data_IF_410147353774
#
_entry.id   IF_410147353774
#
_cell.length_a   1.000
_cell.length_b   1.000
_cell.length_c   1.000
_cell.angle_alpha   90.00
_cell.angle_beta   90.00
_cell.angle_gamma   90.00
#
_symmetry.space_group_name_H-M   'P 1'
#
loop_
_entity.id
_entity.type
_entity.pdbx_description
1 polymer ?
#
# COMPACT_ATOMS: atom_id res chain seq x y z
N UNK A 1 23.66 7.26 12.87
CA UNK A 1 23.89 6.22 11.23
C UNK A 1 24.27 7.48 10.34
N UNK A 2 25.15 6.93 9.38
CA UNK A 2 25.40 7.75 8.62
C UNK A 2 24.11 8.41 7.51
N UNK A 3 24.20 9.13 6.77
CA UNK A 3 22.81 9.61 5.85
C UNK A 3 22.48 8.35 4.48
N UNK A 4 23.48 8.30 4.18
CA UNK A 4 24.03 7.19 3.04
C UNK A 4 23.72 5.61 3.75
N UNK A 5 24.08 5.36 4.73
CA UNK A 5 24.04 3.95 5.13
C UNK A 5 22.46 3.88 5.89
N UNK A 6 21.19 5.09 6.34
CA UNK A 6 20.47 4.73 6.29
C UNK A 6 19.69 4.95 5.12
N UNK A 7 20.24 5.59 4.08
CA UNK A 7 19.50 4.79 2.56
C UNK A 7 19.66 3.59 2.26
N UNK A 8 20.56 3.06 2.21
CA UNK A 8 21.09 1.92 1.74
C UNK A 8 20.10 0.88 2.64
N UNK A 9 20.01 1.44 4.51
CA UNK A 9 18.93 0.11 4.85
C UNK A 9 17.56 0.53 4.53
N UNK A 10 17.24 1.98 3.91
CA UNK A 10 15.79 1.82 3.52
C UNK A 10 15.41 0.67 2.31
N UNK A 11 16.57 1.61 1.63
CA UNK A 11 16.41 1.07 0.24
C UNK A 11 16.39 -1.14 0.22
N UNK A 12 16.96 -1.55 0.92
CA UNK A 12 16.50 -3.18 1.90
C UNK A 12 15.55 -3.23 2.23
N UNK A 13 15.06 -2.45 3.10
CA UNK A 13 13.84 -2.90 3.70
C UNK A 13 12.35 -3.45 3.16
N UNK A 14 12.63 -4.75 2.78
CA UNK A 14 11.23 -5.46 2.15
C UNK A 14 10.09 -6.07 3.01
N UNK A 15 8.98 -6.06 2.82
CA UNK A 15 7.65 -6.19 3.62
C UNK A 15 7.67 -4.83 4.83
N UNK A 16 8.48 -4.11 4.81
CA UNK A 16 8.26 -3.06 5.47
C UNK A 16 6.13 -2.43 5.62
N UNK A 17 6.29 -1.96 6.45
CA UNK A 17 4.65 -0.79 7.33
C UNK A 17 5.17 0.35 6.11
N UNK A 18 4.33 0.69 5.39
CA UNK A 18 4.80 2.28 4.40
C UNK A 18 4.95 3.36 4.97
N UNK A 19 3.96 3.28 6.49
CA UNK A 19 3.94 4.63 7.24
C UNK A 19 5.95 4.28 7.87
N UNK A 20 6.42 3.18 8.28
CA UNK A 20 7.18 3.26 8.55
C UNK A 20 8.77 3.55 8.02
N UNK A 21 8.31 3.05 6.34
CA UNK A 21 8.92 2.99 5.22
C UNK A 21 9.54 4.54 5.41
N UNK A 22 8.19 5.25 5.52
CA UNK A 22 7.82 6.70 4.49
C UNK A 22 8.77 7.50 5.84
N UNK A 23 8.77 7.33 6.93
CA UNK A 23 9.69 8.24 8.32
C UNK A 23 11.27 7.68 8.35
N UNK A 24 11.50 6.77 7.94
CA UNK A 24 13.14 6.05 7.90
C UNK A 24 13.53 6.82 6.96
N UNK A 25 12.78 6.99 5.51
CA UNK A 25 13.20 7.93 4.85
C UNK A 25 12.84 9.31 4.34
N UNK A 26 12.17 9.82 5.39
CA UNK A 26 12.58 11.43 6.09
C UNK A 26 13.38 11.77 6.52
N UNK A 27 13.69 10.60 7.53
CA UNK A 27 14.99 10.65 8.70
C UNK A 27 16.32 10.72 8.15
N UNK A 28 15.99 9.82 6.30
CA UNK A 28 17.36 9.78 5.68
C UNK A 28 17.66 10.84 4.67
N UNK A 29 16.41 11.65 4.40
CA UNK A 29 16.30 12.89 3.37
C UNK A 29 16.92 13.83 4.16
N UNK A 30 16.44 14.04 5.21
CA UNK A 30 16.96 15.21 6.38
C UNK A 30 18.24 15.34 6.04
N UNK A 31 18.92 14.02 6.15
CA UNK A 31 20.14 14.16 6.62
C UNK A 31 20.96 14.81 5.45
N UNK A 32 20.42 14.76 4.47
CA UNK A 32 20.91 15.23 3.06
C UNK A 32 20.46 16.86 2.23
N UNK A 33 19.71 17.11 3.14
CA UNK A 33 19.17 18.58 3.01
C UNK A 33 19.61 19.90 2.77
N UNK A 34 21.08 19.75 2.91
CA UNK A 34 22.49 20.99 2.54
C UNK A 34 22.88 20.24 1.12
N UNK A 35 22.58 19.32 0.36
CA UNK A 35 23.05 18.63 -0.71
C UNK A 35 21.95 18.37 -1.64
N UNK A 36 21.56 19.10 -2.30
CA UNK A 36 20.16 19.53 -3.33
C UNK A 36 20.33 18.01 -4.28
N UNK A 37 21.70 17.64 -5.23
CA UNK A 37 21.96 17.04 -6.11
C UNK A 37 22.29 15.20 -5.39
N UNK A 38 22.40 15.20 -3.97
CA UNK A 38 22.26 14.07 -3.51
C UNK A 38 20.45 13.44 -3.09
N UNK A 39 19.78 14.87 -2.84
CA UNK A 39 18.39 14.46 -2.36
C UNK A 39 17.96 13.71 -3.57
N UNK A 40 18.27 14.66 -5.09
CA UNK A 40 17.65 14.01 -6.40
C UNK A 40 17.91 12.43 -6.36
N UNK A 41 19.46 11.89 -6.16
CA UNK A 41 19.73 10.56 -6.56
C UNK A 41 19.10 9.88 -5.32
N UNK A 42 18.80 10.15 -4.08
CA UNK A 42 18.71 9.22 -3.06
C UNK A 42 17.35 8.92 -3.28
N UNK A 43 16.30 9.88 -3.81
CA UNK A 43 14.88 9.97 -4.45
C UNK A 43 14.68 8.87 -5.25
N UNK A 44 15.45 9.16 -6.38
CA UNK A 44 15.53 8.02 -7.49
C UNK A 44 15.45 6.84 -7.28
N UNK A 45 17.00 6.65 -6.27
CA UNK A 45 16.94 5.53 -6.05
C UNK A 45 15.81 4.69 -5.25
N UNK A 46 14.86 5.39 -4.23
CA UNK A 46 14.35 4.90 -3.27
C UNK A 46 12.86 4.53 -4.16
N UNK A 47 12.50 5.30 -4.94
CA UNK A 47 11.18 5.38 -5.83
C UNK A 47 11.59 3.36 -6.41
N UNK A 48 12.25 3.67 -7.38
CA UNK A 48 12.96 2.73 -7.77
C UNK A 48 13.11 1.25 -7.35
N UNK A 49 13.34 1.31 -5.71
CA UNK A 49 13.47 0.05 -4.88
C UNK A 49 12.48 -0.31 -4.31
N UNK A 50 10.89 0.62 -4.34
CA UNK A 50 9.70 0.72 -3.78
C UNK A 50 8.56 1.08 -4.79
N UNK A 51 8.72 0.53 -5.65
CA UNK A 51 8.11 1.36 -6.92
C UNK A 51 6.44 1.19 -6.84
N UNK A 52 6.05 0.56 -5.62
CA UNK A 52 4.59 0.45 -5.50
C UNK A 52 3.74 0.71 -4.36
N UNK A 53 4.63 1.75 -3.38
CA UNK A 53 4.50 2.61 -2.18
C UNK A 53 4.50 3.84 -2.27
N UNK A 54 2.86 4.36 -3.04
CA UNK A 54 2.60 5.34 -3.19
C UNK A 54 2.82 6.54 -1.99
N UNK A 55 2.80 6.72 -1.33
CA UNK A 55 3.31 7.67 0.10
C UNK A 55 4.73 7.96 0.02
N UNK A 56 5.59 7.08 -0.48
CA UNK A 56 7.34 7.18 -0.39
C UNK A 56 7.11 8.16 -1.90
N UNK A 57 6.17 7.86 -2.99
CA UNK A 57 6.29 8.56 -4.15
C UNK A 57 5.66 10.03 -3.61
N UNK A 58 4.90 10.34 -2.81
CA UNK A 58 4.25 11.85 -2.08
C UNK A 58 5.39 12.07 -1.90
N UNK A 59 6.05 11.51 -0.23
CA UNK A 59 7.04 12.20 0.78
C UNK A 59 7.97 12.79 -0.59
N UNK A 60 9.24 11.89 -1.47
CA UNK A 60 10.05 12.22 -2.53
C UNK A 60 9.53 13.17 -3.26
N UNK A 61 8.35 13.32 -3.88
CA UNK A 61 7.68 14.57 -5.06
C UNK A 61 8.07 15.76 -4.15
N UNK A 62 7.25 16.08 -2.73
CA UNK A 62 7.26 17.11 -2.15
C UNK A 62 9.14 17.53 -1.59
N UNK A 63 10.22 16.54 -1.37
CA UNK A 63 11.14 16.95 -0.75
C UNK A 63 12.14 17.49 -2.29
N UNK A 64 12.32 16.87 -3.39
CA UNK A 64 12.42 17.29 -4.68
C UNK A 64 11.90 18.70 -5.52
N UNK A 65 10.80 18.98 -5.24
CA UNK A 65 9.79 20.19 -5.69
C UNK A 65 9.65 21.32 -4.63
N UNK A 66 10.06 21.88 -3.23
CA UNK A 66 10.07 22.22 -2.41
C UNK A 66 11.15 23.21 -2.63
N UNK A 67 11.04 24.44 -1.96
CA UNK A 67 11.93 25.62 -2.46
C UNK A 67 13.08 25.06 -1.18
N UNK A 68 12.68 24.62 0.42
CA UNK A 68 13.05 24.21 1.07
C UNK A 68 12.61 22.57 1.45
N UNK A 69 13.94 21.64 1.40
CA UNK A 69 13.55 20.36 1.09
C UNK A 69 13.40 19.68 2.53
N UNK A 70 14.07 20.46 3.29
CA UNK A 70 14.10 20.22 5.00
C UNK A 70 12.64 20.79 5.28
N UNK A 71 11.86 21.27 5.66
CA UNK A 71 10.76 21.86 6.07
C UNK A 71 9.42 21.36 5.14
N UNK A 72 9.72 20.59 4.09
CA UNK A 72 8.92 20.18 3.28
C UNK A 72 8.36 18.85 3.85
N UNK A 73 10.05 17.39 3.75
CA UNK A 73 9.55 16.92 4.97
C UNK A 73 9.34 16.41 6.50
N UNK A 74 9.44 17.64 6.50
CA UNK A 74 9.17 17.42 8.26
C UNK A 74 7.53 17.67 8.48
N UNK A 75 7.53 18.43 7.42
CA UNK A 75 6.17 18.61 7.10
C UNK A 75 5.14 17.36 6.78
N UNK A 76 5.82 16.61 5.69
CA UNK A 76 4.84 15.03 5.16
C UNK A 76 5.14 14.22 6.30
N UNK A 77 6.17 14.55 7.50
CA UNK A 77 6.18 13.32 8.37
C UNK A 77 5.14 13.84 9.49
N UNK A 78 5.06 14.59 9.80
CA UNK A 78 4.05 14.94 10.86
C UNK A 78 2.34 15.34 10.30
N UNK A 79 2.26 14.74 8.46
CA UNK A 79 0.94 14.42 8.34
C UNK A 79 1.11 13.28 8.25
N UNK A 80 1.76 12.08 7.78
CA UNK A 80 1.33 11.00 7.89
C UNK A 80 1.15 10.86 10.05
N UNK A 81 1.78 11.29 10.34
CA UNK A 81 1.83 10.91 12.02
C UNK A 81 0.04 11.09 12.68
N UNK A 82 0.05 12.06 11.92
CA UNK A 82 -1.59 12.66 12.36
C UNK A 82 -2.97 11.50 11.18
N UNK A 83 -2.09 10.92 10.32
CA UNK A 83 -3.40 9.98 9.29
C UNK A 83 -4.40 9.57 10.45
N UNK A 84 -5.38 10.06 10.30
CA UNK A 84 -6.68 9.72 10.69
C UNK A 84 -7.42 8.07 10.30
N UNK A 85 -7.08 7.80 9.23
CA UNK A 85 -7.69 6.95 8.25
C UNK A 85 -7.67 4.88 9.01
N UNK A 86 -6.92 5.35 9.70
CA UNK A 86 -6.98 3.82 10.74
C UNK A 86 -8.15 3.91 11.35
N UNK A 87 -8.35 5.08 12.43
CA UNK A 87 -9.06 5.40 12.82
C UNK A 87 -10.57 5.68 12.01
N UNK A 88 -10.77 6.35 11.25
CA UNK A 88 -12.19 6.19 10.82
C UNK A 88 -12.33 4.87 9.93
N UNK A 89 -11.55 4.20 9.59
CA UNK A 89 -12.10 2.81 9.10
C UNK A 89 -12.44 1.96 10.34
N UNK A 90 -11.91 2.42 11.54
CA UNK A 90 -11.81 1.20 12.44
C UNK A 90 -13.48 1.53 12.93
N UNK A 91 -13.77 3.48 12.93
CA UNK A 91 -15.20 3.55 13.64
C UNK A 91 -16.18 3.60 12.65
N UNK A 92 -15.93 3.01 11.23
CA UNK A 92 -17.02 3.20 9.62
C UNK A 92 -17.33 1.53 10.26
N UNK A 93 -16.54 0.64 10.46
CA UNK A 93 -16.72 -0.95 10.36
C UNK A 93 -17.93 -1.25 11.21
N UNK A 94 -19.34 -1.74 10.75
CA UNK A 94 -20.06 -2.22 12.19
C UNK A 94 -19.61 -3.32 12.70
N UNK A 95 -20.15 -3.12 14.37
CA UNK A 95 -19.97 -4.61 14.75
C UNK A 95 -20.90 -5.88 14.25
N UNK A 96 -20.05 -6.97 14.36
CA UNK A 96 -20.34 -8.04 14.50
C UNK A 96 -20.31 -8.37 12.86
N UNK A 97 -19.62 -7.07 12.30
CA UNK A 97 -19.39 -7.50 10.52
C UNK A 97 -18.48 -8.61 10.21
N UNK A 98 -18.93 -9.38 8.85
CA UNK A 98 -17.85 -10.01 8.09
C UNK A 98 -17.25 -9.12 7.22
N UNK A 99 -16.03 -9.32 7.19
CA UNK A 99 -14.91 -8.06 5.79
C UNK A 99 -14.12 -9.10 5.64
N UNK A 100 -14.43 -9.17 4.01
CA UNK A 100 -13.50 -9.38 2.93
C UNK A 100 -12.29 -8.45 2.66
N UNK A 101 -10.84 -9.19 2.74
CA UNK A 101 -9.64 -8.10 2.60
C UNK A 101 -8.80 -9.37 1.68
N UNK A 102 -7.59 -8.21 1.24
CA UNK A 102 -6.71 -8.81 0.06
C UNK A 102 -5.28 -9.21 0.56
N UNK A 103 -5.10 -9.88 0.84
CA UNK A 103 -3.56 -10.05 1.04
C UNK A 103 -3.14 -9.80 2.78
N UNK A 104 -1.52 -8.82 2.64
CA UNK A 104 -1.28 -8.04 3.79
C UNK A 104 -1.70 -6.39 3.91
N UNK A 105 -3.25 -5.88 3.91
CA UNK A 105 -3.24 -4.92 3.94
C UNK A 105 -3.20 -3.96 4.98
N UNK A 106 -1.88 -3.39 5.26
CA UNK A 106 -1.42 -2.91 6.48
C UNK A 106 -2.02 -2.24 7.25
N UNK A 107 -2.80 -0.67 6.82
CA UNK A 107 -4.01 0.08 7.46
C UNK A 107 -4.99 -0.39 7.65
N UNK A 108 -5.64 -1.36 6.87
CA UNK A 108 -6.77 -2.24 7.40
C UNK A 108 -6.31 -3.65 8.78
N UNK A 109 -5.35 -4.08 8.35
CA UNK A 109 -5.11 -4.74 9.62
C UNK A 109 -4.59 -4.18 11.00
N UNK A 110 -4.24 -2.87 10.77
CA UNK A 110 -4.32 -2.11 11.50
C UNK A 110 -5.05 -1.26 12.72
N UNK A 111 -6.51 -1.00 11.51
CA UNK A 111 -7.92 -0.90 12.11
C UNK A 111 -8.58 -1.76 12.81
N UNK A 112 -8.48 -2.98 12.37
CA UNK A 112 -9.39 -4.24 12.97
C UNK A 112 -8.64 -5.25 13.87
N UNK A 113 -7.40 -5.20 13.85
CA UNK A 113 -6.75 -5.80 14.74
C UNK A 113 -7.12 -5.90 16.59
N UNK A 114 -8.18 -4.58 16.76
CA UNK A 114 -8.55 -4.55 17.89
C UNK A 114 -10.49 -4.87 18.23
N UNK A 115 -10.40 -5.41 17.30
CA UNK A 115 -12.26 -5.68 16.69
C UNK A 115 -12.25 -7.27 16.85
N UNK A 116 -12.29 -7.46 18.22
CA UNK A 116 -12.59 -9.26 18.12
C UNK A 116 -14.10 -9.86 18.10
N UNK A 117 -15.19 -8.61 17.76
CA UNK A 117 -16.28 -8.92 17.34
C UNK A 117 -16.49 -9.23 15.89
N UNK A 118 -15.49 -8.95 15.28
CA UNK A 118 -15.35 -8.89 13.52
C UNK A 118 -15.19 -10.64 13.10
N UNK A 119 -15.66 -10.95 11.84
CA UNK A 119 -15.39 -12.48 11.01
C UNK A 119 -14.38 -11.88 10.12
N UNK A 120 -13.01 -12.21 9.64
CA UNK A 120 -12.13 -11.45 8.73
C UNK A 120 -11.81 -12.38 7.49
N UNK A 121 -11.81 -12.69 6.39
CA UNK A 121 -11.91 -13.51 5.32
C UNK A 121 -10.67 -12.58 4.79
N UNK A 122 -9.09 -13.08 4.64
CA UNK A 122 -8.54 -12.73 3.98
C UNK A 122 -7.89 -13.61 2.92
N UNK A 123 -8.12 -12.79 1.58
CA UNK A 123 -8.11 -13.11 0.52
C UNK A 123 -6.14 -13.89 0.38
N UNK A 124 -5.81 -14.89 -0.41
CA UNK A 124 -4.63 -14.89 -0.53
C UNK A 124 -4.37 -14.10 -1.56
N UNK A 125 -2.86 -13.57 -1.70
CA UNK A 125 -1.84 -12.49 -2.31
C UNK A 125 -0.98 -12.61 -2.38
N UNK A 126 -0.18 -12.96 -3.36
CA UNK A 126 1.22 -13.04 -3.18
C UNK A 126 2.24 -14.02 -2.26
N UNK A 127 1.94 -14.39 -1.06
CA UNK A 127 1.60 -15.34 -0.24
C UNK A 127 1.78 -14.76 1.24
N UNK A 128 0.95 -13.73 1.14
CA UNK A 128 1.06 -12.81 2.05
C UNK A 128 -0.40 -12.85 3.08
N UNK A 129 -1.44 -13.87 2.82
CA UNK A 129 -2.48 -14.06 3.17
C UNK A 129 -2.19 -14.51 4.52
N UNK A 130 -1.35 -15.94 4.69
CA UNK A 130 -1.41 -16.79 5.43
C UNK A 130 -1.25 -15.75 7.15
N UNK A 131 0.02 -15.04 6.78
CA UNK A 131 0.87 -14.30 7.54
C UNK A 131 -0.46 -12.99 8.16
N UNK A 132 -0.69 -12.54 6.99
CA UNK A 132 -2.17 -11.57 8.02
C UNK A 132 -3.25 -12.34 8.49
N UNK A 133 -3.49 -13.88 8.66
CA UNK A 133 -4.09 -14.46 9.17
C UNK A 133 -3.63 -14.81 10.80
N UNK A 134 -2.60 -15.14 10.55
CA UNK A 134 -1.87 -15.25 11.97
C UNK A 134 -1.47 -14.22 12.71
N UNK A 135 -1.70 -12.98 12.18
CA UNK A 135 -1.44 -11.78 13.13
C UNK A 135 -2.65 -11.26 13.45
N UNK A 136 -3.73 -11.67 12.97
CA UNK A 136 -5.32 -11.32 13.56
C UNK A 136 -5.48 -12.69 14.74
N UNK A 137 -5.35 -13.70 14.25
CA UNK A 137 -5.53 -14.95 15.07
C UNK A 137 -4.69 -14.38 16.58
N UNK A 138 -3.52 -13.84 16.27
CA UNK A 138 -2.43 -13.57 17.08
C UNK A 138 -3.23 -12.57 18.61
N UNK A 139 -4.31 -11.43 17.79
CA UNK A 139 -4.71 -10.63 19.01
C UNK A 139 -6.34 -10.97 19.18
N UNK A 140 -6.72 -11.64 18.73
CA UNK A 140 -7.83 -13.03 19.34
C UNK A 140 -8.55 -11.92 18.31
N UNK A 141 -8.52 -11.96 16.95
CA UNK A 141 -9.81 -11.55 15.74
C UNK A 141 -9.65 -13.00 15.09
N UNK A 142 -11.29 -13.12 15.21
CA UNK A 142 -11.57 -14.28 13.99
C UNK A 142 -11.35 -14.16 12.44
N UNK A 143 -10.13 -15.20 11.97
CA UNK A 143 -9.37 -14.49 10.36
C UNK A 143 -9.44 -16.23 10.02
N UNK A 144 -9.71 -16.04 8.75
CA UNK A 144 -9.49 -17.17 7.99
C UNK A 144 -9.15 -16.84 6.91
N UNK A 145 -8.30 -17.38 6.14
CA UNK A 145 -7.74 -17.64 4.84
C UNK A 145 -8.87 -17.97 3.67
N UNK A 146 -8.80 -17.29 2.79
CA UNK A 146 -9.66 -17.86 1.51
C UNK A 146 -8.70 -17.77 -0.02
N UNK A 147 -8.47 -19.30 -0.44
CA UNK A 147 -8.09 -20.00 -1.45
C UNK A 147 -8.93 -19.32 -2.79
N UNK A 148 -8.72 -19.09 -3.67
CA UNK A 148 -9.37 -18.20 -5.16
C UNK A 148 -10.33 -19.06 -5.25
N UNK A 149 -10.49 -20.13 -5.37
CA UNK A 149 -11.58 -21.40 -5.79
C UNK A 149 -12.94 -20.83 -4.40
N UNK A 150 -12.47 -20.57 -3.32
CA UNK A 150 -13.49 -20.31 -2.41
C UNK A 150 -14.81 -18.81 -2.00
N UNK A 151 -14.16 -17.75 -3.65
CA UNK A 151 -13.67 -16.72 -3.45
C UNK A 151 -16.02 -16.07 -3.62
N UNK A 152 -15.82 -17.03 -4.42
CA UNK A 152 -17.71 -16.63 -4.56
C UNK A 152 -18.53 -16.76 -3.75
N UNK A 153 -18.03 -17.83 -2.56
CA UNK A 153 -18.83 -17.95 -1.99
C UNK A 153 -18.85 -17.05 -0.70
N UNK A 154 -17.62 -16.94 -0.56
CA UNK A 154 -17.00 -15.93 1.03
C UNK A 154 -17.44 -14.41 0.70
N UNK A 155 -17.34 -13.87 -0.79
CA UNK A 155 -17.87 -12.46 -1.05
C UNK A 155 -19.93 -12.69 -0.85
N UNK A 156 -20.26 -13.65 -1.00
CA UNK A 156 -21.69 -13.83 -0.77
C UNK A 156 -21.88 -13.83 0.05
N UNK A 157 -21.04 -14.54 1.57
CA UNK A 157 -21.40 -14.44 3.01
C UNK A 157 -21.04 -13.23 3.34
N UNK A 158 -20.11 -12.45 3.42
CA UNK A 158 -19.39 -11.17 3.58
C UNK A 158 -20.46 -9.81 3.51
N UNK A 159 -20.51 -9.02 4.41
CA UNK A 159 -21.16 -7.82 4.66
C UNK A 159 -20.45 -6.51 3.66
N UNK A 160 -19.09 -6.70 3.96
CA UNK A 160 -18.46 -5.82 3.08
C UNK A 160 -17.24 -6.72 2.56
N UNK A 161 -16.46 -6.12 2.10
CA UNK A 161 -15.26 -5.82 0.90
C UNK A 161 -14.44 -4.97 1.20
N UNK A 162 -13.26 -4.63 1.71
CA UNK A 162 -12.58 -3.67 1.97
C UNK A 162 -11.40 -4.23 1.35
N UNK A 163 -10.42 -2.97 0.32
CA UNK A 163 -9.11 -2.89 -0.31
C UNK A 163 -8.53 -1.82 0.11
N UNK A 164 -7.50 -2.04 0.14
CA UNK A 164 -6.39 -0.71 0.13
C UNK A 164 -5.72 -0.30 -0.88
N UNK A 165 -5.58 0.78 -0.66
CA UNK A 165 -4.60 1.35 -2.39
C UNK A 165 -3.06 1.58 -1.68
N UNK A 166 -2.58 0.96 -2.70
CA UNK A 166 -0.87 1.41 -2.45
C UNK A 166 -1.09 2.69 -3.41
N UNK A 167 -1.38 2.86 -4.46
CA UNK A 167 -1.64 4.60 -4.91
C UNK A 167 -3.06 4.68 -5.33
N UNK A 168 -3.21 6.07 -5.37
CA UNK A 168 -4.88 6.61 -6.18
C UNK A 168 -4.13 7.35 -7.32
N UNK A 169 -5.03 7.57 -8.57
CA UNK A 169 -4.99 8.74 -9.48
C UNK A 169 -6.54 8.90 -9.19
N UNK A 170 -7.15 9.86 -10.13
CA UNK A 170 -8.25 10.38 -10.19
C UNK A 170 -9.74 9.05 -10.80
N UNK A 171 -9.25 8.01 -11.21
CA UNK A 171 -9.95 7.44 -11.96
C UNK A 171 -9.39 5.69 -11.70
N UNK A 172 -8.49 5.67 -11.09
CA UNK A 172 -7.65 4.30 -11.06
C UNK A 172 -6.98 4.07 -9.94
N UNK A 173 -7.12 2.88 -9.23
CA UNK A 173 -6.34 2.61 -8.07
C UNK A 173 -5.44 1.47 -7.90
N UNK A 174 -4.49 1.35 -8.05
CA UNK A 174 -2.94 0.58 -7.56
C UNK A 174 -3.75 -0.20 -5.99
N UNK A 175 -3.46 -1.51 -6.30
CA UNK A 175 -4.21 -2.43 -5.02
C UNK A 175 -2.73 -4.09 -5.47
N UNK A 176 -2.95 -4.50 -4.22
CA UNK A 176 -2.35 -5.75 -4.17
C UNK A 176 -3.09 -6.77 -5.09
N UNK A 177 -2.45 -7.54 -5.79
CA UNK A 177 -2.92 -8.53 -6.87
C UNK A 177 -4.30 -9.25 -6.41
N UNK A 178 -5.30 -9.50 -7.53
CA UNK A 178 -6.75 -10.27 -6.94
C UNK A 178 -7.74 -9.09 -6.25
N UNK A 179 -7.16 -8.04 -5.98
CA UNK A 179 -7.94 -7.03 -5.29
C UNK A 179 -9.22 -6.98 -6.35
N UNK A 180 -8.79 -6.76 -8.02
CA UNK A 180 -9.77 -6.19 -8.81
C UNK A 180 -10.99 -7.40 -9.50
N UNK A 181 -9.97 -8.47 -8.62
CA UNK A 181 -11.62 -10.03 -8.91
C UNK A 181 -12.31 -9.73 -7.60
N UNK A 182 -11.60 -9.26 -6.56
CA UNK A 182 -12.15 -9.18 -5.46
C UNK A 182 -13.49 -8.05 -5.23
N UNK A 183 -12.93 -6.85 -5.83
CA UNK A 183 -13.91 -6.14 -5.90
C UNK A 183 -15.21 -5.95 -6.58
N UNK A 184 -14.70 -6.63 -8.31
CA UNK A 184 -15.25 -7.18 -8.99
C UNK A 184 -16.61 -7.79 -8.80
N UNK A 185 -16.18 -8.96 -8.08
CA UNK A 185 -17.03 -9.85 -7.53
C UNK A 185 -18.14 -9.18 -6.43
N UNK A 186 -17.29 -8.56 -5.54
CA UNK A 186 -18.05 -7.65 -4.53
C UNK A 186 -19.54 -6.74 -4.69
N UNK A 187 -19.06 -6.02 -6.40
CA UNK A 187 -20.06 -4.99 -7.01
C UNK A 187 -20.91 -5.83 -7.54
N UNK A 188 -20.44 -7.06 -8.22
CA UNK A 188 -21.63 -7.64 -9.15
C UNK A 188 -22.31 -8.71 -7.80
N UNK A 189 -21.95 -8.80 -6.75
CA UNK A 189 -22.66 -9.24 -5.57
C UNK A 189 -23.56 -8.27 -4.46
N UNK A 190 -23.61 -6.95 -5.23
CA UNK A 190 -24.16 -5.92 -4.48
C UNK A 190 -23.80 -5.67 -3.17
N UNK A 191 -22.65 -5.93 -2.68
CA UNK A 191 -21.84 -5.69 -1.78
C UNK A 191 -21.10 -4.33 -1.80
N UNK A 192 -21.40 -3.74 -0.13
CA UNK A 192 -20.42 -2.44 -0.38
C UNK A 192 -18.79 -2.94 -0.47
N UNK A 193 -18.18 -2.67 -1.50
CA UNK A 193 -16.92 -2.13 -1.79
C UNK A 193 -16.37 -1.14 -0.94
N UNK A 194 -15.07 -1.48 0.09
CA UNK A 194 -15.27 -0.20 0.15
C UNK A 194 -13.81 -0.06 -0.21
N UNK A 195 -12.74 1.22 -0.20
CA UNK A 195 -11.62 1.91 -1.02
C UNK A 195 -10.99 2.29 0.28
N UNK A 196 -10.09 1.94 1.41
CA UNK A 196 -9.05 2.78 2.31
C UNK A 196 -7.90 3.34 1.49
N UNK A 197 -7.78 4.65 1.63
CA UNK A 197 -6.48 5.28 1.36
C UNK A 197 -6.01 6.00 2.23
N UNK A 198 -5.15 5.63 2.33
CA UNK A 198 -3.70 6.45 3.78
C UNK A 198 -3.38 7.52 2.94
N UNK A 199 -2.90 8.50 3.90
CA UNK A 199 -2.20 9.44 3.64
C UNK A 199 -0.75 9.64 2.46
N UNK A 200 -0.93 10.15 1.98
CA UNK A 200 0.12 9.78 0.27
C UNK A 200 -0.18 9.02 -0.43
N UNK A 201 -1.27 8.07 -0.26
CA UNK A 201 -1.12 7.16 -1.74
C UNK A 201 -2.28 7.87 -2.86
N UNK A 202 -2.90 8.68 -2.88
CA UNK A 202 -3.24 10.19 -3.62
C UNK A 202 -2.16 10.85 -4.56
N UNK A 203 -1.90 10.28 -5.42
CA UNK A 203 -0.99 10.70 -6.53
C UNK A 203 -1.36 11.79 -7.72
N UNK A 204 -0.73 13.18 -7.94
CA UNK A 204 -0.90 14.02 -9.53
C UNK A 204 -0.71 12.72 -10.39
N UNK A 205 -1.57 13.44 -11.36
CA UNK A 205 -1.34 12.59 -12.75
C UNK A 205 -0.05 12.32 -12.99
N UNK A 206 1.10 13.18 -13.00
CA UNK A 206 2.31 12.85 -13.90
C UNK A 206 3.12 11.82 -12.47
N UNK A 207 2.92 11.68 -11.49
CA UNK A 207 3.39 11.04 -10.63
C UNK A 207 2.78 9.44 -10.31
N UNK A 208 1.79 9.61 -10.71
CA UNK A 208 0.75 7.91 -11.19
C UNK A 208 1.21 7.91 -12.52
N UNK A 209 1.52 8.02 -13.57
CA UNK A 209 1.81 7.89 -14.86
C UNK A 209 3.35 7.13 -14.77
N UNK A 210 3.99 7.84 -13.92
CA UNK A 210 5.20 7.85 -13.38
C UNK A 210 5.54 5.91 -12.59
N UNK A 211 4.74 6.29 -11.56
CA UNK A 211 4.39 5.19 -10.97
C UNK A 211 4.05 3.26 -11.63
N UNK A 212 2.72 4.03 -12.53
CA UNK A 212 2.42 2.85 -12.79
C UNK A 212 3.57 2.30 -14.61
N UNK A 213 4.36 3.50 -15.07
CA UNK A 213 5.43 3.00 -16.00
C UNK A 213 6.28 2.31 -16.05
N UNK A 214 6.83 2.31 -14.61
CA UNK A 214 7.66 1.73 -13.33
C UNK A 214 7.09 0.48 -13.29
N UNK A 215 6.17 0.45 -12.58
CA UNK A 215 5.53 -1.45 -12.14
C UNK A 215 5.09 -2.16 -13.15
N UNK A 216 3.97 -1.43 -14.42
CA UNK A 216 3.56 -2.02 -15.42
C UNK A 216 4.69 -2.38 -16.34
N UNK A 217 5.74 -1.65 -16.49
CA UNK A 217 6.40 -1.67 -17.59
C UNK A 217 7.51 -2.53 -17.75
N UNK A 218 8.17 -2.74 -16.19
CA UNK A 218 8.79 -3.69 -16.21
C UNK A 218 8.31 -5.07 -16.21
N UNK A 219 7.27 -5.27 -16.44
CA UNK A 219 6.69 -6.50 -17.14
C UNK A 219 5.91 -6.63 -18.37
N UNK A 220 6.36 -6.05 -18.63
CA UNK A 220 6.26 -5.60 -20.70
C UNK A 220 7.67 -6.04 -21.09
N UNK A 221 8.70 -5.42 -20.75
CA UNK A 221 10.62 -5.32 -21.09
C UNK A 221 11.15 -6.46 -20.77
N UNK A 222 10.71 -8.05 -21.08
CA UNK A 222 11.94 -9.37 -21.23
C UNK A 222 12.69 -9.20 -22.16
N UNK A 223 13.72 -7.60 -22.07
CA UNK A 223 15.17 -8.04 -22.88
C UNK A 223 15.78 -8.58 -21.74
N UNK A 224 16.70 -9.26 -22.30
CA UNK A 224 17.60 -9.80 -22.14
C UNK A 224 18.81 -9.86 -22.07
N UNK A 225 18.95 -9.31 -21.09
CA UNK A 225 20.76 -8.85 -20.70
C UNK A 225 21.30 -9.87 -19.91
N UNK A 226 21.85 -10.99 -20.39
CA UNK A 226 22.55 -11.78 -19.59
C UNK A 226 23.68 -10.64 -18.37
N UNK A 227 23.73 -10.95 -17.46
CA UNK A 227 24.10 -10.51 -15.84
C UNK A 227 23.74 -11.37 -14.69
N UNK A 228 23.61 -11.95 -13.96
CA UNK A 228 23.96 -12.47 -12.90
C UNK A 228 23.58 -11.52 -11.76
N UNK A 229 21.90 -12.24 -11.27
CA UNK A 229 21.29 -12.32 -10.24
C UNK A 229 19.86 -12.77 -10.10
N UNK A 230 20.13 -14.02 -10.35
CA UNK A 230 18.61 -15.07 -10.94
C UNK A 230 17.96 -15.39 -9.55
N UNK A 231 18.01 -14.19 -8.57
CA UNK A 231 17.10 -14.45 -7.19
C UNK A 231 15.93 -13.09 -6.91
N UNK A 232 16.22 -12.05 -7.94
CA UNK A 232 15.76 -10.76 -8.21
C UNK A 232 14.20 -10.62 -8.52
N UNK A 233 13.95 -11.19 -9.42
CA UNK A 233 13.10 -11.15 -10.51
C UNK A 233 11.52 -12.07 -9.74
N UNK A 234 11.55 -12.74 -9.17
CA UNK A 234 10.61 -13.59 -8.53
C UNK A 234 9.49 -12.66 -7.36
N UNK A 235 10.15 -11.81 -7.40
CA UNK A 235 9.43 -10.68 -6.01
C UNK A 235 8.93 -8.89 -7.16
N UNK A 236 8.41 -9.31 -8.12
CA UNK A 236 7.67 -8.13 -8.48
C UNK A 236 6.49 -8.35 -8.40
N UNK A 237 6.23 -6.83 -7.35
CA UNK A 237 5.22 -7.40 -6.73
C UNK A 237 4.14 -7.34 -7.42
N UNK A 238 3.03 -7.95 -7.75
CA UNK A 238 2.05 -8.87 -8.59
C UNK A 238 1.00 -7.46 -7.97
N UNK A 239 0.41 -6.30 -9.21
CA UNK A 239 -0.47 -5.53 -8.39
C UNK A 239 -1.60 -5.38 -9.59
N UNK A 240 -2.93 -5.32 -9.14
CA UNK A 240 -3.81 -5.15 -10.41
C UNK A 240 -3.93 -3.37 -9.84
N UNK A 241 -4.96 -2.96 -11.47
CA UNK A 241 -5.28 -1.43 -11.49
C UNK A 241 -6.70 -1.81 -11.38
N UNK A 242 -7.34 -0.90 -10.33
CA UNK A 242 -8.83 -1.27 -10.22
C UNK A 242 -9.84 -0.17 -10.32
N UNK A 243 -10.57 0.00 -11.40
CA UNK A 243 -11.51 1.50 -11.50
C UNK A 243 -12.07 1.67 -10.57
N UNK A 244 -11.75 3.03 -10.35
CA UNK A 244 -12.14 3.54 -8.88
C UNK A 244 -14.03 3.36 -8.90
N UNK A 245 -14.81 2.88 -10.15
CA UNK A 245 -16.08 3.11 -9.93
C UNK A 245 -16.77 1.89 -9.35
N UNK A 246 -15.85 0.75 -9.03
CA UNK A 246 -16.09 -0.30 -8.37
C UNK A 246 -16.13 -0.49 -6.95
N UNK A 247 -15.88 0.89 -6.02
CA UNK A 247 -15.98 1.35 -4.94
C UNK A 247 -17.42 2.41 -4.58
N UNK A 248 -18.03 1.97 -3.12
CA UNK A 248 -19.24 2.58 -3.21
C UNK A 248 -18.91 3.42 -1.86
N UNK A 249 -17.61 3.17 -1.31
CA UNK A 249 -17.05 4.25 -0.78
C UNK A 249 -16.02 4.55 -0.31
N UNK A 250 -14.92 5.96 -0.12
CA UNK A 250 -13.74 5.70 0.43
C UNK A 250 -13.57 6.00 1.67
N UNK A 251 -12.41 5.49 2.42
CA UNK A 251 -11.93 5.53 3.61
C UNK A 251 -10.66 6.79 3.65
N UNK A 252 -10.54 7.54 4.11
CA UNK A 252 -9.65 8.36 4.28
C UNK A 252 -8.93 9.21 5.17
N UNK A 253 -7.85 9.64 5.36
CA UNK A 253 -7.75 11.00 6.88
C UNK A 253 -8.91 12.01 6.74
N UNK A 254 -9.52 12.50 5.51
CA UNK A 254 -10.71 13.43 5.79
C UNK A 254 -12.35 13.11 5.85
#
# INVERSE_FOLDING_TARGET
MHPIEHLRYVARARGADPVSLVRETAAALSGLSHEPAGIVLAVRRIVQRHPTVGPLWWLCSHAISAADPFEAIQKCEEEIRTDATIKNLRDAVPQDAKVCVVGWPTSILHALATRSDLKIFVVESNGDGDAAVDRLLSMDVNANLVQFENLSRVIAECDYVIVEALATSSSEIMCSAGSHGVAALGYCEQKPVWLVTALGTRLPNVLWAGMTSQVLGVATSGDHDDHEDHNDRDDQNLVDVVPASLFSRVISPL
#
